data_IF_220087611860
#
_entry.id   IF_220087611860
#
_cell.length_a   1.000
_cell.length_b   1.000
_cell.length_c   1.000
_cell.angle_alpha   90.00
_cell.angle_beta   90.00
_cell.angle_gamma   90.00
#
_symmetry.space_group_name_H-M   'P 1'
#
loop_
_entity.id
_entity.type
_entity.pdbx_description
1 polymer ?
#
# COMPACT_ATOMS: atom_id res chain seq x y z
N UNK A 1 29.72 24.68 8.08
CA UNK A 1 28.28 24.40 7.84
C UNK A 1 27.80 25.44 8.54
N UNK A 2 27.03 26.22 8.06
CA UNK A 2 25.90 27.03 8.72
C UNK A 2 24.69 26.75 9.19
N UNK A 3 24.03 26.69 10.17
CA UNK A 3 22.99 25.98 10.46
C UNK A 3 22.02 27.47 10.32
N UNK A 4 21.11 27.16 8.99
CA UNK A 4 20.00 27.78 9.20
C UNK A 4 18.79 27.64 10.12
N UNK A 5 18.33 27.89 11.03
CA UNK A 5 17.01 27.59 11.23
C UNK A 5 16.08 27.64 10.90
N UNK A 6 16.17 28.57 9.78
CA UNK A 6 14.35 29.25 8.88
C UNK A 6 14.70 28.01 7.68
N UNK A 7 16.15 27.77 7.33
CA UNK A 7 15.80 26.50 6.59
C UNK A 7 15.94 25.30 6.91
N UNK A 8 15.74 24.76 8.62
CA UNK A 8 15.41 23.50 9.20
C UNK A 8 14.01 23.59 9.14
N UNK A 9 13.01 24.80 9.30
CA UNK A 9 11.75 25.11 9.79
C UNK A 9 11.33 25.19 8.50
N UNK A 10 11.62 25.35 7.08
CA UNK A 10 11.25 25.02 5.74
C UNK A 10 10.93 23.85 5.07
N UNK A 11 12.32 23.17 5.93
CA UNK A 11 12.72 21.29 5.71
C UNK A 11 11.09 20.78 6.07
N UNK A 12 11.26 21.15 8.03
CA UNK A 12 10.38 20.28 8.51
C UNK A 12 9.22 20.35 8.04
N UNK A 13 8.37 21.57 7.45
CA UNK A 13 7.02 22.05 6.89
C UNK A 13 6.57 21.43 6.12
N UNK A 14 7.70 20.93 5.10
CA UNK A 14 7.97 20.71 3.59
C UNK A 14 7.62 18.90 3.88
N UNK A 15 7.97 18.46 4.98
CA UNK A 15 8.52 16.55 5.62
C UNK A 15 7.35 16.21 6.24
N UNK A 16 6.48 17.57 6.84
CA UNK A 16 5.59 17.25 8.15
C UNK A 16 4.46 16.35 7.57
N UNK A 17 4.11 16.00 6.49
CA UNK A 17 3.64 15.55 5.85
C UNK A 17 3.73 14.03 5.62
N UNK A 18 5.15 13.40 5.03
CA UNK A 18 5.51 12.52 5.00
C UNK A 18 6.21 11.94 6.75
N UNK A 19 6.62 12.87 7.85
CA UNK A 19 6.53 12.33 8.92
C UNK A 19 5.21 11.92 9.47
N UNK A 20 4.45 12.91 9.42
CA UNK A 20 2.75 11.94 10.36
C UNK A 20 2.12 10.90 9.41
N UNK A 21 2.63 10.63 8.04
CA UNK A 21 2.53 9.96 7.22
C UNK A 21 2.89 8.40 8.16
N UNK A 22 4.83 8.59 7.99
CA UNK A 22 4.90 7.74 8.56
C UNK A 22 4.70 7.03 10.17
N UNK A 23 4.21 8.06 10.98
CA UNK A 23 3.87 7.95 12.41
C UNK A 23 2.19 7.22 12.35
N UNK A 24 1.59 7.63 11.18
CA UNK A 24 0.26 6.79 11.34
C UNK A 24 0.38 4.92 10.48
N UNK A 25 1.38 4.99 9.85
CA UNK A 25 1.61 3.39 9.32
C UNK A 25 2.11 2.72 10.79
N UNK A 26 3.42 3.49 11.36
CA UNK A 26 3.32 3.03 12.67
C UNK A 26 2.64 2.93 13.61
N UNK A 27 1.32 3.94 13.80
CA UNK A 27 0.39 3.73 14.77
C UNK A 27 -0.33 2.61 14.44
N UNK A 28 -0.90 2.24 13.05
CA UNK A 28 -1.99 1.40 12.32
C UNK A 28 -0.88 0.13 12.25
N UNK A 29 0.50 -0.20 12.22
CA UNK A 29 0.88 -1.61 12.34
C UNK A 29 1.33 -2.12 13.47
N UNK A 30 1.18 -1.21 14.71
CA UNK A 30 0.51 -1.52 16.02
C UNK A 30 -0.59 -1.90 16.33
N UNK A 31 -1.28 -1.07 16.48
CA UNK A 31 -3.07 -0.85 16.64
C UNK A 31 -3.34 -2.73 16.67
N UNK A 32 -3.22 -3.22 14.86
CA UNK A 32 -3.79 -4.24 14.94
C UNK A 32 -3.53 -5.43 16.37
N UNK A 33 -2.09 -5.28 16.32
CA UNK A 33 -1.84 -5.94 17.26
C UNK A 33 -1.92 -5.76 18.62
N UNK A 34 -2.11 -4.46 19.03
CA UNK A 34 -2.72 -4.08 19.99
C UNK A 34 -4.16 -4.93 20.73
N UNK A 35 -5.06 -4.48 19.60
CA UNK A 35 -6.27 -4.64 19.69
C UNK A 35 -6.64 -6.29 19.80
N UNK A 36 -5.73 -6.99 19.09
CA UNK A 36 -5.79 -8.39 19.37
C UNK A 36 -4.91 -9.11 20.44
N UNK A 37 -4.28 -8.51 21.31
CA UNK A 37 -3.50 -8.46 22.12
C UNK A 37 -4.82 -8.63 23.37
N UNK A 38 -5.53 -7.31 23.57
CA UNK A 38 -6.64 -7.21 24.70
C UNK A 38 -7.81 -7.95 24.38
N UNK A 39 -8.14 -8.25 23.43
CA UNK A 39 -9.76 -8.79 22.64
C UNK A 39 -8.82 -10.87 23.09
N UNK A 40 -8.47 -10.96 22.59
CA UNK A 40 -7.87 -12.71 22.27
C UNK A 40 -6.44 -13.09 23.46
N UNK A 41 -5.83 -11.79 23.79
CA UNK A 41 -4.70 -12.37 24.41
C UNK A 41 -3.52 -12.80 23.37
N UNK A 42 -2.19 -13.26 23.89
CA UNK A 42 -1.13 -13.01 22.99
C UNK A 42 -0.61 -13.89 22.31
N UNK A 43 -1.44 -15.69 22.07
CA UNK A 43 -1.32 -16.48 21.27
C UNK A 43 -1.80 -15.98 19.99
N UNK A 44 -3.38 -15.46 19.88
CA UNK A 44 -3.49 -14.39 18.30
C UNK A 44 -2.30 -13.44 17.91
N UNK A 45 -1.99 -12.48 18.52
CA UNK A 45 -0.69 -11.50 18.35
C UNK A 45 0.12 -12.71 17.66
N UNK A 46 0.69 -13.52 18.44
CA UNK A 46 1.80 -14.73 17.73
C UNK A 46 1.68 -14.85 16.47
N UNK A 47 -0.02 -15.70 16.37
CA UNK A 47 -0.61 -16.55 15.11
C UNK A 47 -0.87 -15.03 13.67
N UNK A 48 -1.06 -13.64 14.23
CA UNK A 48 -0.83 -12.78 13.41
C UNK A 48 0.29 -12.03 13.19
N UNK A 49 1.50 -12.12 13.79
CA UNK A 49 2.64 -11.62 13.91
C UNK A 49 3.19 -12.57 12.76
N UNK A 50 3.03 -13.68 12.99
CA UNK A 50 3.81 -14.58 12.04
C UNK A 50 3.20 -14.47 10.52
N UNK A 51 1.52 -14.47 10.24
CA UNK A 51 1.19 -14.33 9.59
C UNK A 51 1.44 -13.04 8.60
N UNK A 52 1.53 -12.32 9.45
CA UNK A 52 2.19 -10.40 8.42
C UNK A 52 3.95 -10.75 8.48
N UNK A 53 4.29 -11.23 9.22
CA UNK A 53 5.88 -11.34 8.66
C UNK A 53 5.90 -12.13 7.47
N UNK A 54 5.47 -13.46 7.32
CA UNK A 54 5.32 -14.16 6.22
C UNK A 54 4.88 -13.30 4.51
N UNK A 55 3.96 -12.86 5.06
CA UNK A 55 3.32 -11.96 4.25
C UNK A 55 4.30 -10.97 3.44
N UNK A 56 4.89 -10.19 4.14
CA UNK A 56 6.38 -9.01 3.67
C UNK A 56 7.28 -9.32 3.48
N UNK A 57 8.06 -10.74 3.64
CA UNK A 57 9.13 -11.03 3.78
C UNK A 57 9.90 -11.31 2.41
N UNK A 58 9.05 -11.13 0.77
CA UNK A 58 9.37 -10.82 -0.16
C UNK A 58 9.32 -9.43 -0.68
N UNK A 59 8.56 -8.81 0.13
CA UNK A 59 8.38 -7.40 -0.47
C UNK A 59 9.62 -6.06 -0.98
N UNK A 60 10.68 -6.62 -0.37
CA UNK A 60 11.66 -6.14 -1.01
C UNK A 60 12.24 -6.22 -2.28
N UNK A 61 11.56 -7.07 -2.95
CA UNK A 61 11.42 -7.46 -4.73
C UNK A 61 10.53 -6.31 -5.00
N UNK A 62 9.26 -5.72 -4.50
CA UNK A 62 8.61 -4.88 -5.06
C UNK A 62 9.36 -3.68 -4.78
N UNK A 63 9.80 -3.59 -3.73
CA UNK A 63 10.55 -1.94 -3.15
C UNK A 63 12.14 -1.86 -4.57
N UNK A 64 12.91 -2.98 -4.51
CA UNK A 64 14.10 -2.51 -5.66
C UNK A 64 12.96 -2.37 -7.49
N UNK A 65 12.05 -3.04 -7.42
CA UNK A 65 11.26 -2.48 -8.81
C UNK A 65 10.98 -1.05 -8.52
N UNK A 66 10.52 -0.33 -7.14
CA UNK A 66 9.92 0.86 -7.39
C UNK A 66 10.65 1.94 -7.41
N UNK A 67 11.69 1.83 -6.39
CA UNK A 67 13.56 2.38 -6.53
C UNK A 67 14.11 2.58 -7.91
N UNK A 68 14.16 1.35 -8.52
CA UNK A 68 14.51 1.21 -10.04
C UNK A 68 13.82 2.17 -10.99
N UNK A 69 12.71 2.12 -11.33
CA UNK A 69 11.92 2.91 -12.18
C UNK A 69 11.56 4.58 -11.52
N UNK A 70 11.55 4.89 -10.25
CA UNK A 70 10.89 6.28 -9.86
C UNK A 70 12.01 7.32 -10.24
N UNK A 71 13.64 6.77 -10.65
CA UNK A 71 13.93 8.50 -11.70
C UNK A 71 13.48 8.47 -12.92
N UNK A 72 13.57 7.40 -13.26
CA UNK A 72 12.80 7.53 -14.87
C UNK A 72 11.28 8.16 -14.85
N UNK A 73 10.63 7.86 -14.01
CA UNK A 73 9.34 8.77 -14.13
C UNK A 73 9.15 9.74 -13.44
N UNK A 74 10.50 10.63 -12.62
CA UNK A 74 10.47 11.62 -12.42
C UNK A 74 10.92 12.95 -13.61
N UNK A 75 12.20 11.86 -14.74
CA UNK A 75 12.67 12.16 -15.89
C UNK A 75 11.17 12.65 -16.59
N UNK A 76 10.53 12.01 -17.00
CA UNK A 76 9.23 11.82 -17.86
C UNK A 76 8.29 12.69 -17.40
N UNK A 77 8.38 13.21 -16.26
CA UNK A 77 7.85 14.52 -15.96
C UNK A 77 7.44 15.41 -15.99
N UNK A 78 9.15 16.08 -16.48
CA UNK A 78 10.05 16.83 -16.86
C UNK A 78 9.72 16.87 -18.40
N UNK A 79 9.78 16.15 -19.32
CA UNK A 79 9.57 16.20 -20.53
C UNK A 79 8.97 15.95 -21.14
N UNK A 80 7.48 14.39 -21.13
CA UNK A 80 7.12 14.26 -21.74
C UNK A 80 5.75 13.45 -20.65
N UNK A 81 4.34 14.25 -20.70
CA UNK A 81 3.24 13.86 -20.07
C UNK A 81 2.96 12.06 -20.35
N UNK A 82 2.87 12.38 -21.67
CA UNK A 82 1.92 11.01 -22.06
C UNK A 82 3.50 9.79 -21.64
N UNK A 83 4.04 9.67 -22.19
CA UNK A 83 5.53 9.11 -21.47
C UNK A 83 5.41 8.40 -19.76
N UNK A 84 5.45 10.11 -19.10
CA UNK A 84 5.08 9.96 -17.86
C UNK A 84 3.93 9.08 -17.39
N UNK A 85 3.06 9.52 -17.72
CA UNK A 85 1.68 8.86 -17.61
C UNK A 85 1.41 6.93 -17.87
N UNK A 86 2.26 6.75 -18.67
CA UNK A 86 2.63 5.58 -19.20
C UNK A 86 3.71 4.29 -18.26
N UNK A 87 4.67 5.87 -17.78
CA UNK A 87 5.82 5.47 -16.72
C UNK A 87 4.75 4.39 -15.72
N UNK A 88 3.76 5.64 -15.18
CA UNK A 88 3.57 5.13 -13.90
C UNK A 88 2.42 4.39 -14.15
N UNK A 89 1.62 3.85 -15.12
CA UNK A 89 0.88 2.78 -15.21
C UNK A 89 1.50 1.30 -15.65
N UNK A 90 2.48 1.64 -16.06
CA UNK A 90 3.82 0.49 -16.36
C UNK A 90 4.14 -0.39 -14.79
N UNK A 91 4.50 0.80 -14.07
CA UNK A 91 4.68 0.54 -12.90
C UNK A 91 4.08 -0.06 -11.72
N UNK A 92 2.72 0.39 -11.89
CA UNK A 92 1.16 -0.25 -11.20
C UNK A 92 1.09 -1.54 -11.74
N UNK A 93 1.34 -1.41 -12.75
CA UNK A 93 0.52 -3.21 -13.61
C UNK A 93 1.74 -4.02 -13.02
N UNK A 94 3.26 -3.82 -13.18
CA UNK A 94 3.74 -4.79 -12.40
C UNK A 94 3.74 -5.18 -11.00
N UNK A 95 3.74 -3.68 -10.31
CA UNK A 95 3.67 -3.88 -8.61
C UNK A 95 2.56 -4.74 -8.52
N UNK A 96 1.38 -4.82 -9.09
CA UNK A 96 0.33 -5.53 -9.35
C UNK A 96 -0.04 -6.91 -9.21
N UNK A 97 0.90 -7.14 -10.42
CA UNK A 97 0.91 -8.37 -10.79
C UNK A 97 1.59 -9.02 -10.25
N UNK A 98 3.24 -8.93 -9.91
CA UNK A 98 3.68 -9.49 -9.04
C UNK A 98 3.31 -9.77 -7.91
N UNK A 99 2.77 -8.90 -7.59
CA UNK A 99 2.22 -9.19 -5.92
C UNK A 99 1.32 -9.98 -6.17
N UNK A 100 0.01 -9.96 -6.91
CA UNK A 100 -1.18 -10.72 -7.36
C UNK A 100 -0.54 -12.15 -7.50
N UNK A 101 0.76 -12.31 -8.13
CA UNK A 101 1.22 -13.66 -8.57
C UNK A 101 1.79 -14.62 -6.99
N UNK A 102 2.58 -13.86 -6.52
CA UNK A 102 2.93 -14.25 -5.50
C UNK A 102 2.42 -14.32 -4.16
N UNK A 103 1.53 -13.51 -4.37
CA UNK A 103 0.25 -13.62 -3.15
C UNK A 103 -0.82 -15.15 -3.43
N UNK A 104 -0.86 -15.21 -4.63
CA UNK A 104 -1.42 -16.55 -4.57
C UNK A 104 -0.53 -17.83 -4.65
N UNK A 105 0.74 -17.74 -5.01
CA UNK A 105 1.50 -18.58 -4.77
C UNK A 105 1.68 -18.99 -3.26
N UNK A 106 2.08 -17.91 -2.22
CA UNK A 106 2.37 -18.07 -0.74
C UNK A 106 0.92 -18.56 -0.37
N UNK A 107 -0.72 -18.50 -0.96
CA UNK A 107 -1.67 -18.45 -0.50
C UNK A 107 -2.15 -20.14 -0.38
N UNK A 108 -1.96 -20.74 -1.74
CA UNK A 108 -1.54 -22.34 -2.03
C UNK A 108 -1.44 -23.13 -1.20
N UNK A 109 0.45 -22.36 -0.80
CA UNK A 109 1.25 -23.14 -0.20
C UNK A 109 1.44 -22.89 1.20
N UNK A 110 0.71 -21.92 1.91
CA UNK A 110 0.33 -21.46 3.17
C UNK A 110 0.44 -22.46 4.48
N UNK A 111 -0.53 -23.62 4.35
CA UNK A 111 -0.54 -24.59 5.14
C UNK A 111 0.70 -25.16 5.54
N UNK A 112 1.09 -26.04 4.02
CA UNK A 112 2.22 -27.21 4.51
C UNK A 112 3.73 -26.52 4.31
N UNK A 113 3.82 -24.80 3.81
CA UNK A 113 4.79 -23.76 4.37
C UNK A 113 4.85 -23.60 6.08
N UNK A 114 3.69 -23.24 6.53
CA UNK A 114 3.48 -23.53 7.99
C UNK A 114 3.87 -24.64 8.83
N UNK A 115 3.38 -25.16 8.55
CA UNK A 115 3.75 -26.97 8.97
C UNK A 115 5.04 -27.45 9.17
N UNK A 116 5.31 -27.22 8.18
CA UNK A 116 6.96 -27.73 7.81
C UNK A 116 7.96 -26.97 8.91
N UNK A 117 7.82 -25.24 8.80
CA UNK A 117 8.64 -24.40 9.31
C UNK A 117 8.08 -23.84 10.26
N UNK A 118 7.52 -24.20 10.84
CA UNK A 118 6.70 -23.48 12.40
C UNK A 118 6.23 -24.56 13.31
N UNK A 119 5.68 -25.57 12.77
CA UNK A 119 4.53 -26.85 13.65
C UNK A 119 3.57 -26.54 13.88
N UNK A 120 2.86 -27.61 14.34
CA UNK A 120 0.97 -27.50 14.46
C UNK A 120 0.73 -26.38 15.21
N UNK A 121 1.52 -25.88 16.13
CA UNK A 121 1.17 -25.38 17.17
C UNK A 121 0.73 -23.57 16.17
N UNK A 122 1.51 -23.19 15.10
CA UNK A 122 1.53 -22.48 14.62
C UNK A 122 0.36 -22.06 13.25
N UNK A 123 -0.76 -23.95 12.87
CA UNK A 123 -2.01 -24.20 12.11
C UNK A 123 -2.66 -22.80 12.11
N UNK A 124 -2.79 -22.25 13.13
CA UNK A 124 -4.10 -21.00 13.26
C UNK A 124 -3.57 -19.71 12.52
N UNK A 125 -2.17 -19.79 12.23
CA UNK A 125 -1.79 -18.67 11.33
C UNK A 125 -1.95 -18.66 9.93
N UNK A 126 -2.54 -19.83 9.28
CA UNK A 126 -2.55 -20.21 7.92
C UNK A 126 -4.14 -19.20 7.75
N UNK A 127 -5.06 -19.37 8.17
CA UNK A 127 -6.32 -18.13 8.10
C UNK A 127 -5.80 -16.87 8.20
N UNK A 128 -5.25 -16.18 8.92
CA UNK A 128 -4.78 -14.97 8.68
C UNK A 128 -3.86 -14.69 7.58
N UNK A 129 -3.04 -15.97 7.34
CA UNK A 129 -2.11 -15.40 6.23
C UNK A 129 -2.62 -15.33 4.87
N UNK A 130 -3.59 -16.18 4.58
CA UNK A 130 -4.10 -16.26 3.58
C UNK A 130 -5.15 -15.00 3.06
N UNK A 131 -5.24 -14.57 4.19
CA UNK A 131 -5.65 -12.80 4.45
C UNK A 131 -4.93 -11.72 3.79
N UNK A 132 -3.97 -11.60 5.00
CA UNK A 132 -3.19 -10.71 4.73
C UNK A 132 -2.18 -10.24 3.64
N UNK A 133 -1.63 -11.94 3.28
CA UNK A 133 -1.15 -11.27 1.72
C UNK A 133 -1.28 -10.73 0.70
N UNK A 134 -2.80 -10.88 0.32
CA UNK A 134 -3.12 -9.84 -0.45
C UNK A 134 -3.41 -8.29 0.21
N UNK A 135 -2.81 -8.05 1.04
CA UNK A 135 -2.61 -6.52 1.41
C UNK A 135 -1.20 -6.13 0.52
N UNK A 136 -0.48 -6.68 0.73
CA UNK A 136 1.11 -6.53 0.17
C UNK A 136 0.60 -5.84 -1.09
N UNK A 137 -0.05 -6.52 -2.33
CA UNK A 137 -0.18 -5.61 -3.30
C UNK A 137 -1.17 -4.15 -3.42
N UNK A 138 -1.81 -4.09 -2.36
CA UNK A 138 -2.53 -2.43 -2.40
C UNK A 138 -1.39 -1.87 -1.38
N UNK A 139 -0.67 -2.51 -0.56
CA UNK A 139 0.51 -1.64 -0.09
C UNK A 139 1.13 -0.95 -1.17
N UNK A 140 1.90 -1.78 -1.77
CA UNK A 140 3.40 -1.19 -2.64
C UNK A 140 2.57 -0.68 -3.79
N UNK A 141 1.71 -0.78 -4.06
CA UNK A 141 0.23 -0.07 -5.12
C UNK A 141 0.21 1.67 -4.40
N UNK A 142 0.03 1.95 -3.10
CA UNK A 142 0.38 2.81 -1.96
C UNK A 142 1.66 3.40 -2.35
N UNK A 143 2.54 2.68 -2.12
CA UNK A 143 4.29 3.10 -2.30
C UNK A 143 4.39 3.43 -3.37
N UNK A 144 4.01 2.56 -4.24
CA UNK A 144 4.33 3.08 -6.18
C UNK A 144 3.67 4.54 -6.26
N UNK A 145 2.69 5.22 -5.51
CA UNK A 145 1.92 6.23 -5.55
C UNK A 145 2.84 7.24 -5.10
N UNK A 146 3.78 7.22 -4.37
CA UNK A 146 4.75 8.16 -3.54
C UNK A 146 5.59 8.82 -4.86
N UNK A 147 5.70 8.29 -5.74
CA UNK A 147 6.18 9.14 -6.88
C UNK A 147 5.51 10.37 -7.62
N UNK A 148 4.42 9.58 -7.98
CA UNK A 148 3.22 10.35 -8.12
C UNK A 148 2.93 11.35 -7.47
N UNK A 149 2.54 11.16 -6.46
CA UNK A 149 2.60 11.94 -5.46
C UNK A 149 3.58 13.72 -5.22
N UNK A 150 4.78 13.12 -5.16
CA UNK A 150 5.98 13.83 -5.18
C UNK A 150 5.58 15.36 -6.58
N UNK A 151 5.73 14.21 -8.08
CA UNK A 151 5.73 14.98 -9.17
C UNK A 151 4.50 15.71 -9.27
N UNK A 152 3.35 15.76 -8.52
CA UNK A 152 1.96 16.32 -8.80
C UNK A 152 1.94 17.38 -7.65
N UNK A 153 3.41 17.50 -6.81
CA UNK A 153 2.99 18.36 -5.79
C UNK A 153 1.89 17.84 -4.72
N UNK A 154 1.10 16.68 -4.35
CA UNK A 154 0.04 16.53 -3.81
C UNK A 154 0.51 15.57 -2.33
N UNK A 155 1.76 15.69 -2.00
CA UNK A 155 1.71 14.93 -0.37
C UNK A 155 1.17 15.35 0.31
N UNK A 156 0.70 16.79 0.65
CA UNK A 156 -0.56 17.33 1.37
C UNK A 156 -2.14 16.35 1.88
N UNK A 157 -1.97 15.38 0.34
CA UNK A 157 -3.04 14.38 1.14
C UNK A 157 -2.91 13.05 1.72
N UNK A 158 -0.97 12.81 1.52
CA UNK A 158 -0.75 11.65 2.50
C UNK A 158 -1.53 11.58 4.06
N UNK A 159 -1.48 12.87 4.23
CA UNK A 159 -1.80 12.84 6.17
C UNK A 159 -3.33 12.15 5.96
N UNK A 160 -4.17 12.75 5.15
CA UNK A 160 -5.49 12.46 5.44
C UNK A 160 -6.03 11.25 4.80
N UNK A 161 -5.17 10.86 4.11
CA UNK A 161 -5.54 9.33 3.60
C UNK A 161 -5.13 8.11 4.97
N UNK A 162 -3.88 8.47 5.50
CA UNK A 162 -3.33 7.69 6.80
C UNK A 162 -4.03 7.77 7.83
N UNK A 163 -4.57 9.05 8.07
CA UNK A 163 -5.11 9.47 9.52
C UNK A 163 -6.87 8.51 9.05
N UNK A 164 -7.42 8.34 7.87
CA UNK A 164 -8.44 7.95 7.27
C UNK A 164 -8.39 5.96 7.39
N UNK A 165 -7.21 6.06 6.60
CA UNK A 165 -6.90 4.36 7.07
C UNK A 165 -6.85 3.86 8.75
N UNK A 166 -6.06 4.85 9.45
CA UNK A 166 -5.98 4.34 11.06
C UNK A 166 -7.80 4.38 11.71
N UNK A 167 -8.69 5.63 11.41
CA UNK A 167 -9.52 5.52 11.51
C UNK A 167 -10.54 3.94 11.30
N UNK A 168 -10.45 3.76 10.23
CA UNK A 168 -11.26 3.10 9.53
C UNK A 168 -10.63 1.62 10.42
N UNK A 169 -9.20 1.62 10.22
CA UNK A 169 -8.95 0.35 10.79
C UNK A 169 -9.06 -0.10 12.35
N UNK A 170 -9.31 1.04 13.43
CA UNK A 170 -9.68 0.76 14.38
C UNK A 170 -11.13 0.33 14.41
N UNK A 171 -12.15 1.07 13.63
CA UNK A 171 -13.64 0.24 13.50
C UNK A 171 -13.50 -0.83 12.89
N UNK A 172 -13.09 -1.23 12.04
CA UNK A 172 -13.17 -2.60 11.23
C UNK A 172 -12.53 -3.63 12.20
N UNK A 173 -11.24 -3.24 13.41
CA UNK A 173 -10.75 -4.29 14.01
C UNK A 173 -12.09 -4.34 15.39
N UNK A 174 -12.47 -3.79 15.70
CA UNK A 174 -13.41 -3.79 16.46
C UNK A 174 -14.84 -4.86 16.34
N UNK A 175 -15.04 -4.44 14.89
CA UNK A 175 -16.10 -5.26 13.98
C UNK A 175 -15.85 -6.91 14.04
N UNK A 176 -14.24 -7.04 13.41
CA UNK A 176 -13.97 -8.01 12.97
C UNK A 176 -13.46 -9.11 14.00
N UNK A 177 -12.54 -8.85 15.00
CA UNK A 177 -11.83 -9.40 15.49
C UNK A 177 -12.67 -10.36 16.32
N UNK A 178 -13.51 -9.50 17.33
CA UNK A 178 -14.56 -10.92 18.05
C UNK A 178 -15.27 -12.08 17.07
N UNK A 179 -15.18 -11.93 16.08
CA UNK A 179 -15.96 -13.01 15.04
C UNK A 179 -15.06 -14.04 14.66
N UNK A 180 -14.00 -12.95 13.73
CA UNK A 180 -12.89 -13.79 13.11
C UNK A 180 -11.68 -14.08 13.60
N UNK A 181 -11.76 -13.22 14.63
CA UNK A 181 -10.13 -13.55 15.32
C UNK A 181 -9.03 -12.84 14.75
N UNK A 182 -7.59 -12.80 14.64
CA UNK A 182 -6.90 -13.03 14.06
C UNK A 182 -6.90 -12.84 12.70
N UNK A 183 -8.27 -13.34 11.84
CA UNK A 183 -8.48 -13.22 10.44
C UNK A 183 -9.41 -11.98 10.65
N UNK A 184 -9.95 -11.74 11.17
CA UNK A 184 -10.43 -10.48 11.15
C UNK A 184 -10.00 -9.69 11.19
N UNK A 185 -8.58 -9.01 12.20
CA UNK A 185 -7.40 -8.34 12.35
C UNK A 185 -6.73 -8.33 10.68
N UNK A 186 -6.41 -9.32 10.37
CA UNK A 186 -6.11 -9.12 8.65
C UNK A 186 -6.96 -8.86 7.62
N UNK A 187 -8.01 -9.27 7.69
CA UNK A 187 -9.17 -8.58 6.76
C UNK A 187 -9.42 -7.08 6.81
N UNK A 188 -9.84 -6.45 8.10
CA UNK A 188 -9.46 -5.28 8.26
C UNK A 188 -8.38 -4.70 7.48
N UNK A 189 -7.08 -4.78 7.57
CA UNK A 189 -6.01 -4.56 7.54
C UNK A 189 -6.12 -4.06 5.58
N UNK A 190 -6.69 -5.86 5.45
CA UNK A 190 -6.95 -5.60 3.90
C UNK A 190 -7.71 -4.40 3.03
N UNK A 191 -9.21 -4.29 3.88
CA UNK A 191 -10.21 -3.71 3.53
C UNK A 191 -9.98 -2.08 3.68
N UNK A 192 -8.98 -2.17 4.67
CA UNK A 192 -8.10 -0.43 4.91
C UNK A 192 -7.28 -0.15 3.96
N UNK A 193 -6.25 -1.06 3.34
CA UNK A 193 -5.52 -0.86 2.12
C UNK A 193 -5.74 -0.66 0.91
N UNK A 194 -6.85 -1.41 0.80
CA UNK A 194 -8.27 -0.82 -0.49
C UNK A 194 -8.51 0.15 -0.23
N UNK A 195 -9.65 0.64 0.49
CA UNK A 195 -10.07 0.91 0.82
C UNK A 195 -9.02 2.84 0.60
N UNK A 196 -7.53 2.64 1.04
CA UNK A 196 -6.88 4.32 1.21
C UNK A 196 -5.78 3.80 -0.29
N UNK A 197 -6.05 3.23 -0.95
CA UNK A 197 -4.79 3.22 -2.18
C UNK A 197 -6.55 3.67 -3.37
N UNK A 198 -7.09 2.78 -2.94
CA UNK A 198 -8.38 2.54 -4.67
C UNK A 198 -9.67 3.98 -4.16
N UNK A 199 -10.14 3.51 -2.90
CA UNK A 199 -11.71 4.02 -2.59
C UNK A 199 -11.32 5.46 -2.39
N UNK A 200 -10.80 5.99 -1.25
CA UNK A 200 -10.19 7.40 -1.42
C UNK A 200 -9.82 8.16 -2.14
N UNK A 201 -8.87 8.41 -2.79
CA UNK A 201 -8.63 8.32 -3.60
C UNK A 201 -9.18 8.44 -4.90
N UNK A 202 -10.14 8.05 -5.18
CA UNK A 202 -11.23 8.11 -6.52
C UNK A 202 -12.43 9.24 -5.76
N UNK A 203 -12.44 9.37 -4.40
CA UNK A 203 -13.19 10.44 -3.93
C UNK A 203 -12.69 11.82 -4.14
N UNK A 204 -11.31 11.96 -3.52
CA UNK A 204 -10.59 12.99 -3.26
C UNK A 204 -10.34 13.92 -4.93
N UNK A 205 -11.15 14.68 -4.99
CA UNK A 205 -10.89 15.47 -6.39
C UNK A 205 -9.64 15.35 -7.34
N UNK A 206 -7.80 15.78 -6.42
CA UNK A 206 -7.29 16.27 -6.71
C UNK A 206 -6.14 14.35 -6.98
N UNK A 207 -6.62 13.75 -6.26
CA UNK A 207 -6.43 12.22 -6.33
C UNK A 207 -7.21 11.37 -7.62
N UNK A 208 -8.09 11.45 -8.28
CA UNK A 208 -8.91 11.31 -9.26
C UNK A 208 -7.75 10.78 -10.33
N UNK A 209 -6.74 11.32 -10.26
CA UNK A 209 -6.12 11.25 -12.18
C UNK A 209 -5.23 10.22 -11.66
N UNK A 210 -4.76 10.15 -10.10
CA UNK A 210 -3.90 8.55 -9.90
C UNK A 210 -4.37 7.49 -9.68
N UNK A 211 -5.85 7.32 -9.23
CA UNK A 211 -6.65 6.84 -8.87
C UNK A 211 -7.08 5.31 -10.79
N UNK A 212 -7.06 6.71 -11.64
CA UNK A 212 -7.27 6.38 -13.06
C UNK A 212 -6.20 5.72 -13.11
N UNK A 213 -5.06 6.16 -13.47
CA UNK A 213 -3.74 5.69 -13.91
C UNK A 213 -3.28 3.89 -13.01
N UNK A 214 -4.24 3.85 -11.52
CA UNK A 214 -3.86 2.70 -10.93
C UNK A 214 -5.36 1.32 -11.53
N UNK A 215 -6.57 2.53 -11.80
CA UNK A 215 -7.06 1.44 -12.39
C UNK A 215 -7.33 0.73 -13.99
N UNK A 216 -6.64 1.55 -14.68
CA UNK A 216 -5.94 1.27 -16.20
C UNK A 216 -4.67 0.35 -16.02
N UNK A 217 -4.06 0.70 -15.38
CA UNK A 217 -3.23 -0.57 -14.84
C UNK A 217 -3.25 -1.90 -14.54
N UNK A 218 -4.42 -1.72 -13.42
CA UNK A 218 -4.73 -3.05 -13.08
C UNK A 218 -5.61 -3.74 -14.32
N UNK A 219 -6.85 -2.97 -15.61
CA UNK A 219 -7.35 -3.45 -16.43
C UNK A 219 -6.58 -3.76 -17.71
N UNK A 220 -4.88 -3.99 -17.87
CA UNK A 220 -3.99 -3.47 -18.91
C UNK A 220 -4.37 -2.31 -19.77
N UNK A 221 -4.97 -1.59 -19.63
CA UNK A 221 -5.31 -0.25 -20.57
C UNK A 221 -4.32 0.44 -20.64
N UNK A 222 -3.91 0.47 -21.78
CA UNK A 222 -2.67 1.92 -22.20
C UNK A 222 -1.19 1.24 -21.73
N UNK A 223 -1.24 0.25 -20.95
CA UNK A 223 0.20 0.05 -20.97
C UNK A 223 0.94 -0.42 -21.38
N UNK A 224 0.64 -0.86 -22.56
CA UNK A 224 1.91 -1.49 -23.73
C UNK A 224 1.50 -0.44 -24.68
N UNK A 225 0.76 -0.07 -25.21
CA UNK A 225 0.12 0.73 -26.35
C UNK A 225 0.01 2.52 -26.63
N UNK A 226 0.84 2.63 -27.66
CA UNK A 226 0.71 3.80 -27.85
C UNK A 226 -0.36 4.72 -28.40
N UNK A 227 -1.49 4.20 -27.80
CA UNK A 227 -2.85 4.43 -28.77
C UNK A 227 -3.42 5.42 -28.06
N UNK A 228 -4.12 6.87 -29.32
CA UNK A 228 -4.90 7.88 -28.97
C UNK A 228 -4.28 9.04 -27.81
N UNK A 229 -2.97 9.73 -28.94
CA UNK A 229 -2.79 11.18 -28.31
C UNK A 229 -3.59 12.30 -28.41
N UNK A 230 -5.08 12.36 -29.04
CA UNK A 230 -6.22 12.69 -29.24
C UNK A 230 -6.98 12.58 -28.57
N UNK A 231 -7.56 11.76 -27.53
CA UNK A 231 -8.09 11.53 -26.31
C UNK A 231 -7.87 12.02 -25.21
N UNK A 232 -6.71 11.95 -24.72
CA UNK A 232 -5.35 12.38 -23.71
C UNK A 232 -5.49 14.22 -23.47
N UNK A 233 -6.06 14.97 -24.72
CA UNK A 233 -5.65 16.13 -25.12
C UNK A 233 -7.20 17.51 -24.14
N UNK A 234 -7.87 16.29 -24.55
CA UNK A 234 -9.60 16.74 -24.44
C UNK A 234 -10.02 16.60 -22.38
N UNK A 235 -9.24 16.41 -21.87
CA UNK A 235 -10.01 15.71 -20.51
C UNK A 235 -9.27 16.29 -19.27
N UNK A 236 -7.92 17.12 -19.73
CA UNK A 236 -7.05 17.97 -19.15
C UNK A 236 -7.38 19.75 -18.65
N UNK A 237 -8.37 20.46 -19.78
CA UNK A 237 -8.46 21.78 -19.76
C UNK A 237 -9.88 22.23 -18.60
#
# INVERSE_FOLDING_TARGET
FRYSLKKAKELLQSSSSFIIAGLMVSIYACTDKLMLKQMLGADAVGHYSLASMVSVSWAFILSAIIDSLYPEIVQSFQKDRLRYERKNRQLYAIVFYVSLFVSAMICLVAKPFILILYGETYLPAVGPLRIVVWYTAFSYLGVARNAWMVCENRQKYLKYLYVSAAALNVVLNLALIPSWGASGAAAASLITQVSTTMILPAIIKPLRPNCRLMLDAVLFRGVFTEKNESTARRNWK
#
